data_IF_664350327216
#
_entry.id   IF_664350327216
#
_cell.length_a   1.000
_cell.length_b   1.000
_cell.length_c   1.000
_cell.angle_alpha   90.00
_cell.angle_beta   90.00
_cell.angle_gamma   90.00
#
_symmetry.space_group_name_H-M   'P 1'
#
loop_
_entity.id
_entity.type
_entity.pdbx_description
1 polymer ?
#
# COMPACT_ATOMS: atom_id res chain seq x y z
N UNK A 1 23.98 0.11 -4.23
CA UNK A 1 23.61 1.42 -3.61
C UNK A 1 22.01 0.70 -3.82
N UNK A 2 21.05 0.60 -3.02
CA UNK A 2 19.75 0.60 -3.61
C UNK A 2 18.85 1.74 -2.78
N UNK A 3 18.92 2.63 -4.24
CA UNK A 3 18.61 4.40 -4.36
C UNK A 3 16.88 3.73 -4.20
N UNK A 4 16.08 4.06 -2.97
CA UNK A 4 14.57 3.95 -2.37
C UNK A 4 13.99 4.26 -3.63
N UNK A 5 12.78 3.25 -3.58
CA UNK A 5 12.07 2.68 -4.73
C UNK A 5 10.87 3.50 -4.27
N UNK A 6 10.63 4.77 -3.52
CA UNK A 6 10.07 6.21 -3.21
C UNK A 6 9.32 6.65 -4.36
N UNK A 7 8.11 6.58 -4.93
CA UNK A 7 7.70 7.69 -6.08
C UNK A 7 8.27 8.83 -5.03
N UNK A 8 8.48 9.71 -6.87
CA UNK A 8 8.71 10.73 -6.24
C UNK A 8 7.46 11.34 -5.93
N UNK A 9 8.19 12.61 -4.95
CA UNK A 9 6.97 13.92 -4.14
C UNK A 9 6.25 14.15 -5.70
N UNK A 10 4.80 14.03 -5.42
CA UNK A 10 3.58 14.77 -6.44
C UNK A 10 4.43 15.98 -6.66
N UNK A 11 3.71 16.43 -7.56
CA UNK A 11 4.20 18.00 -8.20
C UNK A 11 3.88 19.64 -7.59
N UNK A 12 3.04 18.60 -6.62
CA UNK A 12 2.01 19.90 -6.24
C UNK A 12 2.46 20.45 -4.91
N UNK A 13 3.72 19.82 -4.69
CA UNK A 13 4.19 20.48 -3.60
C UNK A 13 4.85 21.98 -3.35
N UNK A 14 5.59 21.86 -4.86
CA UNK A 14 5.83 23.42 -5.38
C UNK A 14 5.03 24.60 -4.99
N UNK A 15 3.64 24.65 -5.29
CA UNK A 15 2.29 25.51 -4.45
C UNK A 15 2.29 25.98 -3.12
N UNK A 16 3.37 25.22 -2.13
CA UNK A 16 2.87 25.42 -1.40
C UNK A 16 4.61 26.07 -0.54
N UNK A 17 5.32 26.78 -1.43
CA UNK A 17 6.74 27.11 -1.25
C UNK A 17 6.68 28.64 -0.59
N UNK A 18 5.84 29.04 -1.04
CA UNK A 18 5.22 30.64 -0.34
C UNK A 18 4.26 30.94 1.03
N UNK A 19 4.05 29.57 0.86
CA UNK A 19 3.14 29.62 1.98
C UNK A 19 3.21 30.28 3.47
N UNK A 20 4.26 30.19 3.86
CA UNK A 20 4.82 31.32 4.72
C UNK A 20 4.52 32.65 4.48
N UNK A 21 4.66 32.94 3.54
CA UNK A 21 4.77 34.36 3.45
C UNK A 21 3.18 35.05 2.70
N UNK A 22 2.62 34.10 1.91
CA UNK A 22 1.41 34.22 1.64
C UNK A 22 0.08 32.71 1.86
N UNK A 23 -0.19 33.16 3.10
CA UNK A 23 -1.27 31.81 3.25
C UNK A 23 -2.25 32.00 2.15
N UNK A 24 -2.43 32.41 1.14
CA UNK A 24 -3.58 32.50 -0.10
C UNK A 24 -2.79 31.92 -1.36
N UNK A 25 -1.37 31.36 -1.12
CA UNK A 25 -0.87 30.78 -2.38
C UNK A 25 -0.90 29.74 -2.61
N UNK A 26 -1.62 28.64 -1.63
CA UNK A 26 -2.12 27.71 -1.52
C UNK A 26 -3.29 27.19 -2.04
N UNK A 27 -3.27 26.05 -3.16
CA UNK A 27 -4.45 26.25 -3.74
C UNK A 27 -5.43 25.96 -2.32
N UNK A 28 -6.88 25.92 -2.77
CA UNK A 28 -7.87 25.59 -1.57
C UNK A 28 -7.75 23.39 -1.93
N UNK A 29 -7.92 23.37 -0.79
CA UNK A 29 -8.04 22.02 -0.95
C UNK A 29 -9.11 21.09 -1.77
N UNK A 30 -9.15 20.02 -3.35
CA UNK A 30 -10.11 20.30 -3.33
C UNK A 30 -11.31 19.64 -3.17
N UNK A 31 -12.16 20.07 -3.51
CA UNK A 31 -14.15 19.60 -2.51
C UNK A 31 -14.36 18.20 -1.88
N UNK A 32 -14.59 18.03 -1.21
CA UNK A 32 -14.96 16.43 -0.78
C UNK A 32 -15.48 15.61 -1.67
N UNK A 33 -14.90 14.79 -2.61
CA UNK A 33 -16.09 13.88 -3.71
C UNK A 33 -16.89 13.18 -3.03
N UNK A 34 -18.16 13.63 -3.69
CA UNK A 34 -19.47 13.52 -3.55
C UNK A 34 -19.52 11.94 -4.42
N UNK A 35 -19.43 10.84 -3.34
CA UNK A 35 -19.20 9.49 -4.13
C UNK A 35 -18.29 8.73 -2.85
N UNK A 36 -18.71 7.35 -3.19
CA UNK A 36 -17.88 6.32 -2.17
C UNK A 36 -16.92 6.24 -2.44
N UNK A 37 -15.39 6.52 -1.67
CA UNK A 37 -14.10 6.25 -2.35
C UNK A 37 -13.89 4.54 -2.86
N UNK A 38 -14.09 4.10 -3.98
CA UNK A 38 -13.72 3.31 -3.88
C UNK A 38 -12.01 3.02 -4.12
N UNK A 39 -11.41 2.41 -3.38
CA UNK A 39 -10.09 1.95 -3.70
C UNK A 39 -10.65 0.54 -3.61
N UNK A 40 -9.94 0.16 -5.36
CA UNK A 40 -10.26 -1.63 -5.44
C UNK A 40 -11.74 -2.26 -4.64
N UNK A 41 -12.80 -1.80 -4.59
CA UNK A 41 -14.18 -2.30 -4.39
C UNK A 41 -13.82 -3.78 -4.19
N UNK A 42 -12.95 -3.93 -2.60
CA UNK A 42 -12.52 -5.41 -2.41
C UNK A 42 -12.54 -5.13 -0.77
N UNK A 43 -13.25 -6.19 -0.18
CA UNK A 43 -12.34 -6.29 1.40
C UNK A 43 -11.54 -7.22 1.37
N UNK A 44 -10.23 -5.43 1.72
CA UNK A 44 -8.76 -5.96 1.83
C UNK A 44 -8.41 -6.95 2.88
N UNK A 45 -9.28 -7.49 4.32
CA UNK A 45 -8.97 -8.97 4.84
C UNK A 45 -9.46 -10.01 3.75
N UNK A 46 -10.01 -10.40 3.03
CA UNK A 46 -10.14 -11.17 1.98
C UNK A 46 -8.87 -11.33 1.17
N UNK A 47 -8.93 -10.58 0.67
CA UNK A 47 -7.31 -10.40 -0.82
C UNK A 47 -5.84 -11.13 0.59
N UNK A 48 -5.58 -10.40 1.97
CA UNK A 48 -4.65 -10.82 2.42
C UNK A 48 -4.92 -12.12 3.41
N UNK A 49 -5.95 -12.22 3.31
CA UNK A 49 -6.42 -13.95 3.66
C UNK A 49 -5.85 -14.84 2.73
N UNK A 50 -5.96 -14.66 1.55
CA UNK A 50 -6.36 -15.34 0.11
C UNK A 50 -4.01 -15.82 0.27
N UNK A 51 -3.60 -14.23 0.18
CA UNK A 51 -2.17 -14.42 -0.18
C UNK A 51 -1.75 -15.35 0.76
N UNK A 52 -1.86 -15.14 2.42
CA UNK A 52 -0.88 -15.99 3.48
C UNK A 52 -1.37 -17.36 3.22
N UNK A 53 -3.10 -17.96 2.38
CA UNK A 53 -3.42 -18.99 2.41
C UNK A 53 -2.08 -19.68 1.30
N UNK A 54 -2.54 -18.93 0.20
CA UNK A 54 -1.18 -19.58 -0.81
C UNK A 54 -0.02 -20.09 -0.30
N UNK A 55 0.40 -18.67 0.41
CA UNK A 55 2.08 -18.94 1.18
C UNK A 55 1.92 -19.81 2.06
N UNK A 56 1.18 -20.04 2.60
CA UNK A 56 1.30 -21.69 3.55
C UNK A 56 1.51 -22.57 2.61
N UNK A 57 0.96 -22.91 1.89
CA UNK A 57 0.68 -23.87 1.15
C UNK A 57 1.74 -23.86 0.32
N UNK A 58 2.45 -23.30 -0.34
CA UNK A 58 3.68 -22.93 -0.63
C UNK A 58 5.07 -23.46 -0.11
N UNK A 59 4.80 -23.31 1.35
CA UNK A 59 5.57 -23.35 2.59
C UNK A 59 5.44 -25.22 2.62
N UNK A 60 4.21 -25.35 2.74
CA UNK A 60 3.97 -27.13 3.05
C UNK A 60 4.37 -28.02 1.98
N UNK A 61 4.30 -27.43 0.81
CA UNK A 61 4.89 -27.97 -0.29
C UNK A 61 6.50 -28.38 -0.42
N UNK A 62 6.80 -26.71 -0.16
CA UNK A 62 8.43 -27.31 -0.13
C UNK A 62 8.87 -27.94 1.21
N UNK A 63 8.48 -28.45 1.98
CA UNK A 63 8.41 -29.15 3.08
C UNK A 63 8.68 -30.62 2.30
N UNK A 64 7.15 -30.96 1.89
CA UNK A 64 7.11 -32.32 1.28
C UNK A 64 7.95 -32.46 0.28
N UNK A 65 8.37 -31.78 -0.59
CA UNK A 65 9.16 -32.12 -1.54
C UNK A 65 10.58 -30.99 -2.02
N UNK A 66 11.34 -31.28 -1.30
CA UNK A 66 12.50 -29.71 -1.29
C UNK A 66 12.67 -29.51 -2.60
N UNK A 67 13.29 -31.57 -3.27
CA UNK A 67 13.74 -31.01 -4.58
C UNK A 67 13.04 -30.59 -5.81
N UNK A 68 11.69 -29.61 -5.53
CA UNK A 68 11.29 -28.37 -5.83
C UNK A 68 11.43 -27.25 -5.88
N UNK A 69 12.85 -27.04 -4.78
CA UNK A 69 12.77 -25.88 -4.11
C UNK A 69 13.03 -25.23 -5.53
N UNK A 70 13.79 -24.75 -6.14
CA UNK A 70 13.93 -23.91 -7.32
C UNK A 70 12.94 -23.64 -7.95
N UNK A 71 12.15 -23.94 -8.39
CA UNK A 71 10.85 -23.73 -8.96
C UNK A 71 9.89 -22.72 -8.07
N UNK A 72 9.57 -23.65 -6.81
CA UNK A 72 9.04 -22.94 -5.73
C UNK A 72 8.98 -21.66 -5.16
N UNK A 73 10.35 -21.67 -5.23
CA UNK A 73 10.99 -19.70 -4.68
C UNK A 73 10.40 -18.69 -5.93
N UNK A 74 10.51 -19.20 -6.95
CA UNK A 74 10.01 -18.02 -7.79
C UNK A 74 8.27 -17.75 -7.23
N UNK A 75 7.35 -19.06 -7.31
CA UNK A 75 6.46 -18.67 -6.70
C UNK A 75 6.11 -17.80 -5.54
N UNK A 76 7.10 -18.50 -4.62
CA UNK A 76 6.65 -17.55 -3.17
C UNK A 76 7.40 -16.15 -3.31
N UNK A 77 8.48 -15.76 -4.58
CA UNK A 77 8.75 -14.76 -4.59
C UNK A 77 7.75 -13.75 -5.44
N UNK A 78 6.71 -14.40 -6.19
CA UNK A 78 6.11 -13.17 -6.52
C UNK A 78 4.54 -13.37 -5.74
N UNK A 79 4.38 -14.08 -4.82
CA UNK A 79 3.52 -13.56 -4.49
C UNK A 79 4.15 -12.96 -2.45
N UNK A 80 5.04 -12.44 -2.67
CA UNK A 80 5.32 -11.52 -1.95
C UNK A 80 5.39 -10.61 -2.47
N UNK A 81 6.12 -10.18 -3.62
CA UNK A 81 6.23 -8.95 -4.11
C UNK A 81 4.63 -8.68 -4.48
N UNK A 82 3.32 -9.45 -4.69
CA UNK A 82 2.19 -8.62 -4.62
C UNK A 82 1.66 -8.43 -3.26
N UNK A 83 2.19 -9.36 -1.99
CA UNK A 83 1.65 -8.97 -0.56
C UNK A 83 1.95 -7.47 -0.61
N UNK A 84 3.48 -7.41 -1.21
CA UNK A 84 3.96 -6.30 -0.89
C UNK A 84 3.05 -4.75 -1.92
N UNK A 85 3.27 -5.00 -2.87
CA UNK A 85 2.28 -3.80 -3.58
C UNK A 85 0.74 -3.51 -2.71
N UNK A 86 0.33 -4.92 -2.28
CA UNK A 86 -1.12 -4.54 -1.84
C UNK A 86 -1.06 -3.99 0.02
N UNK A 87 0.18 -3.92 0.50
CA UNK A 87 0.72 -3.52 1.73
C UNK A 87 0.69 -2.01 1.40
N UNK A 88 1.11 -1.42 0.31
CA UNK A 88 1.50 -0.20 -0.02
C UNK A 88 0.06 0.43 -0.55
N UNK A 89 -0.77 -0.26 -0.94
CA UNK A 89 -1.61 0.50 -1.32
C UNK A 89 -2.69 1.08 -0.56
N UNK A 90 -2.58 0.03 1.08
CA UNK A 90 -3.00 0.59 1.97
C UNK A 90 -2.57 1.56 2.87
N UNK A 91 -1.57 2.10 2.62
CA UNK A 91 -0.69 2.77 3.87
C UNK A 91 -1.85 4.27 3.41
N UNK A 92 -2.96 5.00 2.59
CA UNK A 92 -3.62 6.02 2.67
C UNK A 92 -4.65 5.60 3.51
N UNK A 93 -5.11 4.56 3.56
CA UNK A 93 -6.12 4.04 4.59
C UNK A 93 -5.84 4.34 6.29
N UNK A 94 -4.88 3.72 5.96
CA UNK A 94 -4.50 3.10 7.44
C UNK A 94 -3.73 4.69 7.84
N UNK A 95 -3.14 5.55 6.98
CA UNK A 95 -3.09 6.82 8.04
C UNK A 95 -4.53 7.72 8.56
N UNK A 96 -5.60 7.40 7.54
CA UNK A 96 -6.69 8.03 7.55
C UNK A 96 -7.43 7.24 8.81
N UNK A 97 -7.43 6.53 9.44
CA UNK A 97 -7.20 5.24 10.70
C UNK A 97 -7.08 6.23 11.70
N UNK A 98 -5.59 6.59 11.52
CA UNK A 98 -4.33 6.47 12.42
C UNK A 98 -4.97 8.52 12.66
N UNK A 99 -5.61 9.12 11.93
CA UNK A 99 -5.85 10.40 12.21
C UNK A 99 -7.21 10.28 12.99
N UNK A 100 -8.06 9.61 12.53
CA UNK A 100 -8.95 9.61 13.27
C UNK A 100 -9.23 8.99 14.23
N UNK A 101 -8.85 8.04 14.72
CA UNK A 101 -8.40 7.50 16.00
C UNK A 101 -7.38 8.75 16.79
N UNK A 102 -6.57 9.31 16.48
CA UNK A 102 -5.70 10.47 17.45
C UNK A 102 -6.70 11.59 17.31
N UNK A 103 -7.90 11.90 16.64
CA UNK A 103 -9.12 12.83 16.92
C UNK A 103 -10.20 12.27 17.71
N UNK A 104 -10.51 10.92 17.92
CA UNK A 104 -11.31 10.93 18.70
C UNK A 104 -11.14 10.41 19.74
N UNK A 105 -9.67 10.71 20.53
CA UNK A 105 -9.41 10.53 21.66
C UNK A 105 -9.53 12.36 22.41
#
# INVERSE_FOLDING_TARGET
MTIGTYPPLPPFYKLYKDYIENPKSAPKPPPPFEGTYVCYGGNYTKELRSFNRELQLHILDLAERPSQYARKVEDISLIFKNLHHFLNSLRPHQARATLIHILEL
#
